data_IF_514242893116
#
_entry.id   IF_514242893116
#
_cell.length_a   1.000
_cell.length_b   1.000
_cell.length_c   1.000
_cell.angle_alpha   90.00
_cell.angle_beta   90.00
_cell.angle_gamma   90.00
#
_symmetry.space_group_name_H-M   'P 1'
#
loop_
_entity.id
_entity.type
_entity.pdbx_description
1 polymer ?
#
# COMPACT_ATOMS: atom_id res chain seq x y z
N UNK A 1 -21.89 -34.07 27.98
CA UNK A 1 -22.18 -33.92 27.10
C UNK A 1 -21.11 -32.53 26.60
N UNK A 2 -20.42 -31.69 27.52
CA UNK A 2 -20.13 -30.61 27.78
C UNK A 2 -18.43 -30.15 27.55
N UNK A 3 -18.06 -31.55 28.56
CA UNK A 3 -16.49 -31.66 28.34
C UNK A 3 -15.08 -31.67 27.11
N UNK A 4 -15.99 -32.24 26.12
CA UNK A 4 -15.78 -32.50 24.86
C UNK A 4 -15.36 -31.47 23.87
N UNK A 5 -17.18 -30.29 23.92
CA UNK A 5 -16.96 -29.37 23.12
C UNK A 5 -15.77 -28.12 23.84
N UNK A 6 -15.88 -28.06 25.74
CA UNK A 6 -14.70 -26.72 26.03
C UNK A 6 -13.28 -27.32 25.44
N UNK A 7 -13.03 -28.92 25.44
CA UNK A 7 -11.72 -29.10 24.48
C UNK A 7 -11.64 -28.83 23.08
N UNK A 8 -12.71 -28.72 22.09
CA UNK A 8 -12.38 -28.42 21.18
C UNK A 8 -11.79 -26.74 20.88
N UNK A 9 -13.15 -26.13 21.91
CA UNK A 9 -12.88 -24.63 21.77
C UNK A 9 -11.70 -23.79 22.21
N UNK A 10 -11.18 -24.92 22.97
CA UNK A 10 -9.90 -24.33 23.68
C UNK A 10 -8.65 -24.99 22.70
N UNK A 11 -9.17 -26.04 21.50
CA UNK A 11 -8.01 -26.61 20.76
C UNK A 11 -8.06 -25.22 19.15
N UNK A 12 -9.12 -24.83 19.28
CA UNK A 12 -9.67 -24.19 17.89
C UNK A 12 -8.58 -22.85 18.41
N UNK A 13 -9.11 -21.95 19.47
CA UNK A 13 -8.27 -21.29 19.81
C UNK A 13 -6.59 -21.11 20.09
N UNK A 14 -6.04 -22.01 19.72
CA UNK A 14 -4.31 -22.29 20.18
C UNK A 14 -4.28 -22.26 18.55
N UNK A 15 -5.16 -23.10 18.06
CA UNK A 15 -4.33 -23.15 16.15
C UNK A 15 -4.88 -21.49 15.31
N UNK A 16 -5.35 -20.51 16.42
CA UNK A 16 -5.21 -19.03 15.17
C UNK A 16 -3.87 -18.97 15.39
N UNK A 17 -3.50 -19.16 14.63
CA UNK A 17 -1.89 -18.50 14.02
C UNK A 17 -2.48 -17.01 13.62
N UNK A 18 -1.00 -16.19 14.88
CA UNK A 18 -0.72 -14.41 13.99
C UNK A 18 -0.63 -14.91 12.24
N UNK A 19 -1.40 -14.36 11.78
CA UNK A 19 -1.19 -14.40 10.05
C UNK A 19 -0.90 -12.66 10.47
N UNK A 20 0.57 -12.47 9.92
CA UNK A 20 1.06 -11.44 9.89
C UNK A 20 0.57 -10.71 8.12
N UNK A 21 0.49 -9.43 8.45
CA UNK A 21 -0.34 -9.12 7.18
C UNK A 21 1.11 -8.69 6.37
N UNK A 22 1.28 -9.55 5.01
CA UNK A 22 2.15 -9.22 4.45
C UNK A 22 2.57 -7.82 3.99
N UNK A 23 1.40 -6.52 4.03
CA UNK A 23 2.19 -5.23 4.16
C UNK A 23 1.12 -4.73 5.15
N UNK A 24 1.92 -3.58 5.68
CA UNK A 24 1.23 -3.20 6.76
C UNK A 24 1.31 -1.42 6.25
N UNK A 25 0.49 -0.77 6.50
CA UNK A 25 0.17 0.97 6.01
C UNK A 25 -0.33 1.64 7.47
N UNK A 26 0.63 2.90 7.81
CA UNK A 26 0.10 4.21 8.82
C UNK A 26 0.51 5.64 8.03
N UNK A 27 -0.25 6.23 7.99
CA UNK A 27 -1.43 6.30 9.38
C UNK A 27 -2.30 5.55 8.36
N UNK A 28 -3.15 5.06 8.93
CA UNK A 28 -4.50 4.13 8.18
C UNK A 28 -5.63 5.42 7.72
N UNK A 29 -5.75 6.54 8.64
CA UNK A 29 -6.60 7.67 8.22
C UNK A 29 -5.99 9.13 8.44
N UNK A 30 -5.77 10.18 8.14
CA UNK A 30 -5.31 10.79 8.58
C UNK A 30 -5.84 12.75 7.45
N UNK A 31 -6.17 13.42 8.42
CA UNK A 31 -7.03 14.69 8.49
C UNK A 31 -5.61 15.30 8.62
N UNK A 32 -5.45 16.95 7.60
CA UNK A 32 -4.11 17.48 7.78
C UNK A 32 -4.95 18.94 7.20
N UNK A 33 -4.17 20.01 7.27
CA UNK A 33 -4.14 21.52 6.76
C UNK A 33 -3.88 21.11 5.46
N UNK A 34 -3.89 22.22 4.25
CA UNK A 34 -3.90 22.76 3.24
C UNK A 34 -2.67 23.29 3.39
N UNK A 35 -1.19 22.62 3.10
CA UNK A 35 -0.02 23.44 3.13
C UNK A 35 0.93 22.27 3.93
N UNK A 36 0.52 21.43 4.77
CA UNK A 36 1.04 20.48 5.80
C UNK A 36 1.97 19.19 5.28
N UNK A 37 3.33 18.78 5.17
CA UNK A 37 3.61 18.25 5.11
C UNK A 37 3.35 16.35 5.63
N UNK A 38 3.02 15.51 4.85
CA UNK A 38 2.58 14.28 4.83
C UNK A 38 3.17 12.74 4.48
N UNK A 39 3.53 12.02 5.62
CA UNK A 39 3.84 11.41 4.85
C UNK A 39 3.28 10.03 5.49
N UNK A 40 2.90 8.58 4.30
CA UNK A 40 2.71 7.63 4.52
C UNK A 40 3.57 6.95 4.11
N UNK A 41 3.44 5.63 5.32
CA UNK A 41 4.45 4.79 5.14
C UNK A 41 3.72 3.35 5.00
N UNK A 42 4.54 2.82 4.10
CA UNK A 42 4.15 1.27 3.99
C UNK A 42 5.51 0.26 3.82
N UNK A 43 4.93 -0.59 4.91
CA UNK A 43 5.89 -1.91 5.40
C UNK A 43 6.07 -3.10 4.66
N UNK A 44 6.77 -3.80 4.35
CA UNK A 44 6.35 -5.70 3.24
C UNK A 44 7.07 -6.29 4.38
N UNK A 45 6.61 -7.89 4.80
CA UNK A 45 7.74 -8.61 4.91
C UNK A 45 7.67 -10.02 4.09
N UNK A 46 7.32 -9.54 2.84
CA UNK A 46 8.11 -10.75 1.77
C UNK A 46 9.19 -10.34 1.13
N UNK A 47 9.93 -8.96 1.51
CA UNK A 47 11.59 -8.76 1.00
C UNK A 47 11.00 -9.29 -0.71
N UNK A 48 10.04 -8.76 -1.23
CA UNK A 48 10.08 -8.26 -2.59
C UNK A 48 10.52 -7.01 -3.42
N UNK A 49 11.43 -6.97 -4.48
CA UNK A 49 11.97 -5.40 -5.01
C UNK A 49 11.00 -4.71 -5.42
N UNK A 50 9.82 -4.77 -6.18
CA UNK A 50 9.11 -3.97 -6.36
C UNK A 50 7.63 -3.64 -5.67
N UNK A 51 7.70 -2.46 -5.49
CA UNK A 51 6.66 -1.55 -4.33
C UNK A 51 5.85 -0.89 -5.13
N UNK A 52 5.09 -0.50 -4.96
CA UNK A 52 4.26 0.27 -5.75
C UNK A 52 3.02 1.38 -4.60
N UNK A 53 2.54 2.65 -5.15
CA UNK A 53 2.09 3.35 -4.49
C UNK A 53 0.80 4.06 -5.32
N UNK A 54 -0.41 3.38 -4.84
CA UNK A 54 -1.04 3.57 -5.94
C UNK A 54 -2.44 5.00 -5.09
N UNK A 55 -3.05 6.14 -6.16
CA UNK A 55 -4.36 6.36 -5.40
C UNK A 55 -5.55 5.85 -6.00
N UNK A 56 -6.52 6.17 -5.30
CA UNK A 56 -8.25 5.52 -5.60
C UNK A 56 -8.92 6.60 -5.17
N UNK A 57 -9.40 7.24 -6.24
CA UNK A 57 -10.54 8.42 -6.03
C UNK A 57 -11.79 7.79 -6.03
N UNK A 58 -13.09 8.44 -5.74
CA UNK A 58 -14.10 7.80 -5.62
C UNK A 58 -14.70 7.99 -7.24
N UNK A 59 -15.47 6.28 -7.67
CA UNK A 59 -15.83 6.13 -8.83
C UNK A 59 -14.39 5.88 -9.89
N UNK A 60 -13.14 5.79 -9.41
CA UNK A 60 -12.21 5.99 -10.40
C UNK A 60 -11.52 4.33 -10.41
N UNK A 61 -10.42 3.95 -11.00
CA UNK A 61 -9.61 2.75 -10.82
C UNK A 61 -8.62 3.50 -9.75
N UNK A 62 -7.48 2.54 -9.77
CA UNK A 62 -6.41 2.42 -9.20
C UNK A 62 -5.48 2.89 -10.09
N UNK A 63 -4.79 4.56 -9.49
CA UNK A 63 -4.01 5.22 -10.53
C UNK A 63 -2.31 4.89 -10.21
N UNK A 64 -1.57 4.79 -10.73
CA UNK A 64 -0.09 4.47 -10.23
C UNK A 64 0.47 6.04 -9.91
N UNK A 65 0.70 6.42 -8.27
CA UNK A 65 1.36 7.48 -7.90
C UNK A 65 2.97 7.17 -8.67
N UNK A 66 3.68 5.72 -7.73
CA UNK A 66 4.89 5.83 -7.92
C UNK A 66 5.46 4.24 -7.71
N UNK A 67 6.56 3.96 -8.09
CA UNK A 67 6.72 2.51 -7.97
C UNK A 67 8.11 2.23 -7.52
N UNK A 68 8.74 1.29 -7.41
CA UNK A 68 10.24 1.32 -6.80
C UNK A 68 10.21 -0.33 -7.42
N UNK A 69 11.71 -0.43 -8.40
CA UNK A 69 12.20 -2.09 -8.83
C UNK A 69 13.41 -2.36 -7.86
N UNK A 70 13.63 -1.66 -6.70
CA UNK A 70 14.80 -2.40 -5.87
C UNK A 70 15.29 -0.98 -5.21
N UNK A 71 16.02 -1.47 -4.19
CA UNK A 71 16.73 -0.15 -3.33
C UNK A 71 17.31 0.84 -3.95
N UNK A 72 17.50 2.22 -3.98
CA UNK A 72 17.70 3.27 -4.35
C UNK A 72 17.46 3.79 -6.04
N UNK A 73 16.27 2.74 -6.33
CA UNK A 73 15.49 2.85 -7.51
C UNK A 73 14.13 3.12 -7.42
N UNK A 74 13.11 4.64 -7.99
CA UNK A 74 12.29 4.63 -8.20
C UNK A 74 11.75 5.58 -9.35
N UNK A 75 10.40 5.57 -9.24
CA UNK A 75 10.15 5.30 -10.86
C UNK A 75 8.48 6.76 -10.85
N UNK A 76 8.30 7.50 -11.59
CA UNK A 76 7.06 7.79 -11.67
C UNK A 76 5.95 7.17 -12.33
N UNK A 77 4.67 7.47 -11.87
CA UNK A 77 3.47 6.56 -12.66
C UNK A 77 2.73 7.61 -13.00
N UNK A 78 1.05 7.60 -13.02
CA UNK A 78 0.36 8.63 -13.80
C UNK A 78 0.50 9.68 -13.27
N UNK A 79 0.12 9.99 -11.56
CA UNK A 79 -0.29 10.50 -11.24
C UNK A 79 0.83 11.29 -10.02
N UNK A 80 1.99 11.21 -10.22
CA UNK A 80 3.09 11.42 -9.54
C UNK A 80 3.29 12.65 -9.40
N UNK A 81 2.77 13.86 -9.68
CA UNK A 81 2.78 15.05 -9.53
C UNK A 81 2.01 15.83 -8.02
N UNK A 82 3.19 16.16 -7.25
CA UNK A 82 2.92 16.98 -5.86
C UNK A 82 3.44 15.70 -5.17
N UNK A 83 4.03 14.46 -5.48
CA UNK A 83 4.65 13.49 -4.46
C UNK A 83 5.83 13.07 -4.30
N UNK A 84 6.75 12.19 -3.60
CA UNK A 84 7.81 12.13 -3.54
C UNK A 84 7.95 10.47 -2.56
N UNK A 85 8.95 9.98 -3.28
CA UNK A 85 8.89 8.98 -2.11
C UNK A 85 10.66 8.18 -2.51
N UNK A 86 11.03 7.20 -1.61
CA UNK A 86 12.52 7.21 -1.25
C UNK A 86 12.95 5.66 -1.02
N UNK A 87 13.49 4.63 -1.90
CA UNK A 87 13.72 3.45 -1.34
C UNK A 87 14.93 3.15 -0.62
N UNK A 88 15.45 3.39 0.64
CA UNK A 88 16.92 3.38 1.10
C UNK A 88 16.92 2.06 1.34
N UNK A 89 15.63 1.08 1.92
CA UNK A 89 16.11 -0.37 1.99
C UNK A 89 14.70 -1.08 1.61
N UNK A 90 14.68 -2.23 1.32
CA UNK A 90 13.78 -3.16 0.97
C UNK A 90 12.42 -3.62 1.35
N UNK A 91 12.21 -3.29 2.84
CA UNK A 91 11.56 -3.46 3.48
C UNK A 91 10.16 -2.10 3.63
N UNK A 92 10.78 -0.95 3.37
CA UNK A 92 9.86 0.30 3.67
C UNK A 92 9.75 1.16 1.72
N UNK A 93 9.08 1.79 2.10
CA UNK A 93 8.45 2.51 0.96
C UNK A 93 7.75 3.77 0.84
N UNK A 94 8.25 4.87 2.12
CA UNK A 94 7.15 5.66 2.09
C UNK A 94 6.46 6.79 0.83
N UNK A 95 5.36 7.14 1.01
CA UNK A 95 4.70 8.46 0.20
C UNK A 95 4.81 9.84 1.01
N UNK A 96 5.45 10.38 0.48
CA UNK A 96 5.45 12.16 0.70
C UNK A 96 4.85 13.36 0.26
N UNK A 97 3.97 13.64 0.48
CA UNK A 97 3.41 15.25 0.06
C UNK A 97 4.08 16.14 0.77
N UNK A 98 4.83 17.09 0.35
CA UNK A 98 5.55 17.86 0.53
C UNK A 98 4.87 18.96 1.24
N UNK A 99 3.42 19.27 0.34
CA UNK A 99 2.43 19.80 0.49
C UNK A 99 1.25 19.67 0.24
N UNK A 100 0.63 19.25 1.23
CA UNK A 100 -0.72 18.62 1.11
C UNK A 100 -1.66 19.37 0.29
N UNK A 101 -2.55 18.90 -0.46
CA UNK A 101 -3.74 19.62 -1.46
C UNK A 101 -4.76 19.35 -1.57
N UNK A 102 -6.38 20.27 -1.81
CA UNK A 102 -7.31 19.68 -1.59
C UNK A 102 -7.42 17.99 -2.80
N UNK A 103 -6.67 18.74 -4.24
CA UNK A 103 -6.59 17.68 -5.22
C UNK A 103 -6.10 16.19 -4.92
N UNK A 104 -5.25 16.01 -3.60
CA UNK A 104 -4.72 14.53 -2.94
C UNK A 104 -5.48 13.99 -1.78
N UNK A 105 -6.81 14.44 -1.53
CA UNK A 105 -7.72 13.92 -1.00
C UNK A 105 -8.28 12.59 -1.54
N UNK A 106 -7.90 11.13 -1.11
CA UNK A 106 -7.97 10.20 -1.69
C UNK A 106 -7.89 9.15 -0.47
N UNK A 107 -8.43 7.33 -1.14
CA UNK A 107 -8.00 6.18 -0.78
C UNK A 107 -6.56 6.57 -1.24
N UNK A 108 -5.21 5.90 -0.69
CA UNK A 108 -3.95 5.32 -1.03
C UNK A 108 -3.33 3.74 -0.46
N UNK A 109 -3.54 3.09 -1.57
CA UNK A 109 -2.97 2.13 -1.55
C UNK A 109 -1.39 1.46 -1.57
N UNK A 110 -0.62 0.96 -0.61
CA UNK A 110 0.30 0.13 -0.78
C UNK A 110 0.41 -1.45 -1.16
N UNK A 111 1.07 -1.56 -2.10
CA UNK A 111 1.32 -3.04 -2.88
C UNK A 111 3.14 -3.69 -2.95
N UNK A 112 3.16 -4.52 -3.22
CA UNK A 112 4.24 -5.13 -3.39
C UNK A 112 4.54 -6.17 -4.21
N UNK A 113 5.21 -6.68 -4.92
CA UNK A 113 5.58 -7.96 -6.29
C UNK A 113 6.63 -8.78 -6.19
N UNK A 114 6.66 -9.67 -6.22
CA UNK A 114 8.24 -10.87 -6.68
C UNK A 114 8.43 -10.43 -8.13
N UNK A 115 7.39 -10.13 -9.16
CA UNK A 115 8.28 -9.84 -10.55
C UNK A 115 7.69 -8.51 -10.96
N UNK A 116 8.15 -7.93 -12.10
CA UNK A 116 7.07 -6.81 -12.92
C UNK A 116 5.75 -7.45 -13.24
N UNK A 117 4.63 -6.16 -12.91
CA UNK A 117 3.50 -6.40 -13.06
C UNK A 117 3.99 -5.82 -14.37
N UNK A 118 3.26 -6.40 -15.95
CA UNK A 118 3.13 -5.96 -16.89
C UNK A 118 2.18 -4.34 -16.14
N UNK A 119 2.13 -3.58 -16.54
CA UNK A 119 0.62 -2.60 -16.27
C UNK A 119 0.25 -2.21 -18.01
N UNK A 120 -0.65 -3.63 -17.86
CA UNK A 120 -1.89 -3.83 -18.77
C UNK A 120 -2.61 -2.56 -19.03
N UNK A 121 -2.05 -2.12 -20.15
CA UNK A 121 -2.72 -0.49 -19.76
C UNK A 121 -4.15 -1.34 -20.79
N UNK A 122 -5.09 -1.59 -19.84
CA UNK A 122 -6.46 -2.12 -20.51
C UNK A 122 -7.24 -0.61 -21.31
N UNK A 123 -6.62 -0.53 -22.45
CA UNK A 123 -7.42 0.71 -23.28
C UNK A 123 -8.98 0.02 -23.25
N UNK A 124 -9.64 1.17 -22.47
CA UNK A 124 -10.87 0.93 -22.41
C UNK A 124 -11.70 0.40 -23.95
N UNK A 125 -12.02 -1.11 -23.98
CA UNK A 125 -12.82 -1.22 -25.19
C UNK A 125 -13.87 -0.19 -25.18
N UNK A 126 -13.83 0.79 -25.67
CA UNK A 126 -15.56 1.17 -26.17
C UNK A 126 -15.90 0.23 -27.44
N UNK A 127 -16.69 -0.18 -27.12
CA UNK A 127 -17.99 -0.79 -28.30
C UNK A 127 -19.29 -0.64 -27.23
#
# INVERSE_FOLDING_TARGET
>A
MGTKVFLCVACCLLWAGHMEAGITQNPRHIITETGEKVTLRCHQTYNYDYMYWYRQDPGQGLQLIHYSYGVGNTAKGDVSEGYSVSRSNKTDFPLTLESATRSQTSVYFCATSDYTVLQGHLLAAHK
#
